data_IF_847772713811
#
_entry.id   IF_847772713811
#
_cell.length_a   1.000
_cell.length_b   1.000
_cell.length_c   1.000
_cell.angle_alpha   90.00
_cell.angle_beta   90.00
_cell.angle_gamma   90.00
#
_symmetry.space_group_name_H-M   'P 1'
#
loop_
_entity.id
_entity.type
_entity.pdbx_description
1 polymer ?
#
# COMPACT_ATOMS: atom_id res chain seq x y z
N UNK A 1 10.33 3.52 -39.38
CA UNK A 1 9.10 3.55 -37.99
C UNK A 1 9.97 4.85 -37.32
N UNK A 2 9.36 5.90 -36.67
CA UNK A 2 10.04 6.65 -35.88
C UNK A 2 9.85 6.37 -34.73
N UNK A 3 10.34 6.55 -33.36
CA UNK A 3 10.40 5.86 -31.94
C UNK A 3 10.37 7.28 -31.43
N UNK A 4 9.78 8.22 -30.47
CA UNK A 4 9.93 9.11 -29.69
C UNK A 4 9.70 8.12 -28.17
N UNK A 5 10.92 9.17 -27.17
CA UNK A 5 10.44 8.60 -25.86
C UNK A 5 10.42 9.85 -25.32
N UNK A 6 8.97 9.52 -24.52
CA UNK A 6 8.62 10.78 -23.91
C UNK A 6 9.74 11.15 -22.49
N UNK A 7 9.79 12.44 -22.69
CA UNK A 7 11.13 13.01 -21.80
C UNK A 7 10.82 12.60 -20.26
N UNK A 8 9.22 12.37 -19.73
CA UNK A 8 8.92 12.22 -18.42
C UNK A 8 8.74 10.70 -18.41
N UNK A 9 9.70 9.79 -19.42
CA UNK A 9 8.90 8.24 -19.12
C UNK A 9 10.12 7.91 -18.10
N UNK A 10 9.32 6.62 -17.46
CA UNK A 10 10.22 6.16 -16.39
C UNK A 10 8.91 5.77 -15.11
N UNK A 11 9.76 5.15 -13.85
CA UNK A 11 8.71 4.96 -12.44
C UNK A 11 8.18 6.75 -12.05
N UNK A 12 7.24 6.03 -11.31
CA UNK A 12 6.75 7.26 -10.75
C UNK A 12 7.74 7.39 -9.58
N UNK A 13 7.37 8.49 -8.73
CA UNK A 13 8.29 8.88 -7.69
C UNK A 13 8.54 7.24 -6.29
N UNK A 14 6.86 7.43 -6.22
CA UNK A 14 6.95 6.56 -5.02
C UNK A 14 7.64 4.96 -5.53
N UNK A 15 8.10 4.60 -6.81
CA UNK A 15 8.31 3.57 -6.99
C UNK A 15 10.15 3.71 -7.15
N UNK A 16 10.17 4.53 -7.75
CA UNK A 16 11.47 4.80 -8.13
C UNK A 16 12.47 4.88 -6.69
N UNK A 17 11.55 5.67 -5.44
CA UNK A 17 11.87 5.42 -4.21
C UNK A 17 12.07 4.24 -3.49
N UNK A 18 11.23 3.50 -3.80
CA UNK A 18 11.14 1.98 -3.33
C UNK A 18 12.14 1.30 -3.55
N UNK A 19 12.51 1.02 -5.02
CA UNK A 19 13.60 0.28 -5.71
C UNK A 19 14.88 0.98 -5.27
N UNK A 20 15.45 2.24 -4.97
CA UNK A 20 16.30 2.77 -4.21
C UNK A 20 16.74 2.28 -3.03
N UNK A 21 15.48 2.21 -2.78
CA UNK A 21 15.51 1.79 -0.62
C UNK A 21 16.24 0.44 -0.28
N UNK A 22 15.36 -0.40 -1.44
CA UNK A 22 15.16 -2.21 -1.15
C UNK A 22 16.86 -2.22 -1.56
N UNK A 23 17.44 -1.55 -3.24
CA UNK A 23 18.67 -1.50 -3.40
C UNK A 23 19.62 -1.28 -2.22
N UNK A 24 19.89 0.04 -1.58
CA UNK A 24 20.37 0.16 -0.46
C UNK A 24 20.46 -0.44 0.86
N UNK A 25 19.39 -1.02 0.99
CA UNK A 25 18.76 -1.98 2.09
C UNK A 25 19.65 -3.02 2.05
N UNK A 26 19.61 -3.67 0.52
CA UNK A 26 20.65 -5.14 0.54
C UNK A 26 22.39 -4.84 0.32
N UNK A 27 22.36 -3.42 0.04
CA UNK A 27 23.90 -3.61 -0.17
C UNK A 27 24.22 -3.40 1.79
N UNK A 28 23.44 -3.19 2.67
CA UNK A 28 24.23 -2.64 3.70
C UNK A 28 23.81 -3.75 4.75
N UNK A 29 22.91 -4.69 4.23
CA UNK A 29 22.29 -5.78 5.22
C UNK A 29 22.15 -7.15 4.42
N UNK A 30 23.09 -8.54 5.30
CA UNK A 30 23.10 -9.97 4.89
C UNK A 30 21.60 -10.29 5.59
N UNK A 31 21.14 -11.18 3.97
CA UNK A 31 19.86 -11.19 5.13
C UNK A 31 18.33 -10.63 4.43
N UNK A 32 18.36 -10.02 3.55
CA UNK A 32 17.34 -9.17 3.25
C UNK A 32 16.42 -9.56 2.17
N UNK A 33 15.06 -9.10 2.68
CA UNK A 33 13.85 -9.59 2.27
C UNK A 33 13.11 -8.60 1.61
N UNK A 34 11.94 -9.04 0.65
CA UNK A 34 10.96 -8.40 0.41
C UNK A 34 9.67 -9.32 0.27
N UNK A 35 8.59 -8.22 1.04
CA UNK A 35 7.39 -9.29 1.41
C UNK A 35 6.62 -8.80 0.31
N UNK A 36 6.42 -10.10 -0.55
CA UNK A 36 5.33 -9.75 -1.88
C UNK A 36 6.68 -9.36 -2.74
N UNK A 37 5.94 -8.80 -3.89
CA UNK A 37 6.46 -8.13 -4.39
C UNK A 37 6.64 -6.49 -4.72
N UNK A 38 7.75 -6.48 -4.19
CA UNK A 38 7.91 -4.62 -3.75
C UNK A 38 7.18 -3.57 -4.78
N UNK A 39 6.87 -4.20 -6.20
CA UNK A 39 6.11 -3.16 -7.15
C UNK A 39 5.18 -4.17 -8.22
N UNK A 40 4.18 -3.77 -8.62
CA UNK A 40 3.81 -4.52 -10.18
C UNK A 40 5.17 -5.11 -11.25
N UNK A 41 6.13 -5.01 -11.24
CA UNK A 41 6.91 -5.44 -12.23
C UNK A 41 7.93 -6.40 -12.05
N UNK A 42 7.68 -7.27 -13.02
CA UNK A 42 8.42 -8.77 -12.41
C UNK A 42 10.10 -8.00 -12.88
N UNK A 43 10.55 -7.43 -14.08
CA UNK A 43 11.56 -7.59 -14.16
C UNK A 43 12.16 -6.50 -13.30
N UNK A 44 12.16 -5.62 -12.43
CA UNK A 44 12.50 -5.46 -11.47
C UNK A 44 12.26 -5.97 -10.25
N UNK A 45 11.88 -6.93 -10.16
CA UNK A 45 11.54 -7.95 -8.99
C UNK A 45 12.66 -9.09 -8.95
N UNK A 46 12.93 -9.27 -10.06
CA UNK A 46 13.77 -10.42 -10.77
C UNK A 46 15.39 -9.78 -10.60
N UNK A 47 15.80 -8.23 -11.01
CA UNK A 47 16.87 -7.37 -10.55
C UNK A 47 17.35 -7.67 -9.30
N UNK A 48 16.18 -7.37 -8.80
CA UNK A 48 16.21 -6.94 -6.56
C UNK A 48 17.04 -8.77 -6.01
N UNK A 49 16.31 -9.77 -6.73
CA UNK A 49 15.94 -11.18 -6.39
C UNK A 49 17.81 -11.33 -6.86
N UNK A 50 18.13 -10.64 -8.00
CA UNK A 50 19.42 -11.40 -8.23
C UNK A 50 20.72 -10.23 -7.43
N UNK A 51 20.26 -9.20 -7.04
CA UNK A 51 21.35 -8.61 -5.84
C UNK A 51 21.12 -9.09 -4.49
N UNK A 52 20.61 -10.19 -4.31
CA UNK A 52 20.74 -10.84 -3.09
C UNK A 52 19.35 -10.65 -2.60
N UNK A 53 18.48 -10.16 -2.66
CA UNK A 53 16.71 -10.04 -2.15
C UNK A 53 16.38 -11.06 -2.06
N UNK A 54 16.08 -11.59 -1.19
CA UNK A 54 15.06 -13.23 -1.26
C UNK A 54 13.57 -12.17 -0.75
N UNK A 55 12.56 -13.14 -1.44
CA UNK A 55 11.35 -12.77 -1.30
C UNK A 55 10.58 -14.45 -0.55
N UNK A 56 9.48 -13.54 0.41
CA UNK A 56 8.72 -14.30 1.21
C UNK A 56 7.25 -13.33 0.85
N UNK A 57 6.00 -14.24 0.73
CA UNK A 57 4.66 -14.41 1.32
C UNK A 57 4.31 -14.28 2.26
N UNK A 58 4.86 -15.21 3.44
CA UNK A 58 4.71 -15.70 4.42
C UNK A 58 5.20 -14.93 5.64
N UNK A 59 4.74 -13.97 6.08
CA UNK A 59 5.79 -12.78 7.45
C UNK A 59 6.17 -13.99 8.71
N UNK A 60 5.32 -14.92 8.74
CA UNK A 60 5.75 -15.54 10.40
C UNK A 60 7.46 -16.31 9.47
N UNK A 61 7.27 -16.58 8.31
CA UNK A 61 9.22 -16.91 7.98
C UNK A 61 9.85 -16.36 8.40
N UNK A 62 9.96 -14.94 9.04
CA UNK A 62 10.25 -14.19 8.85
C UNK A 62 11.01 -14.00 11.10
N UNK A 63 12.12 -13.67 11.35
CA UNK A 63 12.67 -13.61 12.79
C UNK A 63 13.27 -12.04 12.47
N UNK A 64 13.80 -11.91 14.20
CA UNK A 64 14.66 -11.52 14.89
C UNK A 64 16.23 -11.51 14.04
N UNK A 65 16.86 -10.81 13.38
CA UNK A 65 18.07 -10.95 12.98
C UNK A 65 17.24 -10.31 11.35
N UNK A 66 16.29 -10.73 10.61
CA UNK A 66 16.08 -10.52 9.38
C UNK A 66 15.71 -9.01 9.13
N UNK A 67 15.66 -8.60 7.71
CA UNK A 67 15.46 -7.50 7.28
C UNK A 67 14.34 -7.66 6.18
N UNK A 68 13.43 -6.90 6.21
CA UNK A 68 12.26 -6.82 5.47
C UNK A 68 11.73 -5.69 4.98
N UNK A 69 11.33 -5.52 3.68
CA UNK A 69 11.36 -4.35 2.52
C UNK A 69 10.03 -4.29 2.35
N UNK A 70 9.07 -3.20 2.75
CA UNK A 70 7.73 -3.33 2.65
C UNK A 70 7.49 -2.99 1.30
N UNK A 71 6.58 -3.00 0.54
CA UNK A 71 6.18 -3.15 -0.87
C UNK A 71 5.86 -1.49 -0.85
N UNK A 72 5.93 -0.85 -1.95
CA UNK A 72 5.17 0.20 -2.18
C UNK A 72 3.83 0.68 -2.34
N UNK A 73 2.74 -0.13 -2.10
CA UNK A 73 1.76 0.20 -2.54
C UNK A 73 1.32 -0.11 -0.65
N UNK A 74 1.75 -0.36 0.05
CA UNK A 74 1.86 -0.83 2.02
C UNK A 74 1.80 -2.02 2.04
N UNK A 75 1.36 -2.36 3.06
CA UNK A 75 0.60 -3.51 3.80
C UNK A 75 -0.35 -3.48 4.88
N UNK A 76 -1.02 -4.51 5.24
CA UNK A 76 -1.81 -4.52 6.27
C UNK A 76 -1.28 -4.22 7.79
N UNK A 77 -1.92 -3.64 8.35
CA UNK A 77 -1.29 -3.09 9.58
C UNK A 77 -1.50 -4.68 10.48
N UNK A 78 -2.03 -5.49 10.66
CA UNK A 78 -1.95 -6.78 11.35
C UNK A 78 -0.12 -7.53 10.93
N UNK A 79 0.00 -7.47 9.37
CA UNK A 79 1.33 -8.52 9.05
C UNK A 79 2.18 -7.34 9.91
N UNK A 80 2.16 -6.09 9.53
CA UNK A 80 3.40 -5.13 10.64
C UNK A 80 3.69 -5.19 11.68
N UNK A 81 2.67 -5.27 12.56
CA UNK A 81 2.94 -5.48 14.00
C UNK A 81 2.93 -7.39 13.89
N UNK A 82 2.37 -7.73 13.23
CA UNK A 82 3.20 -9.19 13.72
C UNK A 82 5.33 -9.36 13.24
N UNK A 83 5.43 -8.56 12.20
CA UNK A 83 6.69 -8.90 11.80
C UNK A 83 7.63 -7.82 13.29
N UNK A 84 6.85 -6.76 13.78
CA UNK A 84 7.46 -5.94 15.07
C UNK A 84 7.60 -6.99 16.30
N UNK A 85 6.80 -7.76 16.55
CA UNK A 85 6.29 -8.74 17.47
C UNK A 85 7.48 -9.66 17.53
N UNK A 86 7.87 -9.90 15.95
CA UNK A 86 9.05 -10.83 16.14
C UNK A 86 10.46 -10.42 15.77
N UNK A 87 10.30 -9.32 16.27
CA UNK A 87 11.89 -8.45 16.31
C UNK A 87 12.43 -8.29 14.31
N UNK A 88 11.69 -8.25 13.56
CA UNK A 88 12.21 -8.05 12.20
C UNK A 88 12.23 -6.85 12.07
N UNK A 89 13.41 -6.25 11.37
CA UNK A 89 13.49 -5.01 10.76
C UNK A 89 13.02 -4.65 9.72
N UNK A 90 11.73 -3.90 9.86
CA UNK A 90 11.07 -3.16 8.84
C UNK A 90 11.56 -1.64 8.35
N UNK A 91 12.11 -2.19 6.52
CA UNK A 91 12.21 -1.40 5.95
C UNK A 91 10.97 -0.66 5.25
N UNK A 92 10.37 0.53 5.66
CA UNK A 92 9.35 1.03 4.98
C UNK A 92 9.22 1.65 3.61
N UNK A 93 8.96 1.11 2.52
CA UNK A 93 9.12 1.50 0.75
C UNK A 93 8.04 2.11 0.43
N UNK A 94 6.67 2.14 1.19
CA UNK A 94 5.61 2.27 1.15
C UNK A 94 5.72 3.89 0.68
N UNK A 95 4.70 3.97 -0.83
CA UNK A 95 4.74 5.14 -1.35
C UNK A 95 4.20 6.35 -0.07
N UNK A 96 4.68 7.50 -0.02
CA UNK A 96 4.63 8.56 0.88
C UNK A 96 3.21 8.85 0.80
N UNK A 97 2.52 9.01 -0.55
CA UNK A 97 1.20 9.38 -1.12
C UNK A 97 0.33 8.09 -0.02
N UNK A 98 0.65 7.22 -0.41
CA UNK A 98 -0.24 5.81 -0.04
C UNK A 98 -0.03 5.84 2.08
N UNK A 99 1.01 6.05 2.33
CA UNK A 99 0.89 6.76 3.80
C UNK A 99 0.43 7.40 4.66
N UNK A 100 -0.03 8.96 3.76
CA UNK A 100 -0.45 10.08 4.56
C UNK A 100 -2.19 9.42 4.18
N UNK A 101 -2.46 8.50 3.09
CA UNK A 101 -3.66 8.19 3.38
C UNK A 101 -4.39 7.07 4.38
N UNK A 102 -3.14 6.18 4.41
CA UNK A 102 -3.21 5.65 5.89
C UNK A 102 -2.97 6.01 7.80
N UNK A 103 -2.48 7.50 6.97
CA UNK A 103 -2.64 8.53 8.59
C UNK A 103 -3.97 9.01 8.29
N UNK A 104 -4.67 9.76 7.44
CA UNK A 104 -6.17 9.87 7.07
C UNK A 104 -7.00 8.71 7.70
N UNK A 105 -7.25 8.14 7.27
CA UNK A 105 -8.57 6.59 7.81
C UNK A 105 -8.26 6.34 9.35
N UNK A 106 -6.58 6.34 9.99
CA UNK A 106 -6.06 6.26 11.13
C UNK A 106 -7.32 6.92 11.60
N UNK A 107 -6.60 8.32 11.68
CA UNK A 107 -7.15 9.55 12.23
C UNK A 107 -8.68 9.72 12.55
N UNK A 108 -9.27 9.28 11.35
CA UNK A 108 -10.84 9.02 11.01
C UNK A 108 -11.30 8.10 12.00
N UNK A 109 -10.63 7.36 12.36
CA UNK A 109 -11.05 6.42 13.33
C UNK A 109 -11.09 6.79 14.85
N UNK A 110 -9.92 7.92 15.15
CA UNK A 110 -9.40 8.23 16.41
C UNK A 110 -10.35 9.58 16.94
N UNK A 111 -11.23 10.17 15.61
CA UNK A 111 -11.91 11.31 16.07
C UNK A 111 -13.23 10.62 16.18
N UNK A 112 -13.65 9.58 15.49
CA UNK A 112 -14.95 9.22 15.84
C UNK A 112 -15.62 9.22 14.24
N UNK A 113 -15.47 9.67 13.38
CA UNK A 113 -15.50 9.74 12.06
C UNK A 113 -15.77 8.19 11.24
N UNK A 114 -16.67 8.41 9.86
CA UNK A 114 -16.71 7.15 9.23
C UNK A 114 -15.57 7.20 7.98
N UNK A 115 -14.90 6.18 8.20
CA UNK A 115 -13.70 6.08 7.16
C UNK A 115 -14.30 5.38 5.82
N UNK A 116 -14.18 6.18 4.60
CA UNK A 116 -15.19 5.53 3.37
C UNK A 116 -13.53 5.49 2.28
N UNK A 117 -13.23 4.61 1.82
CA UNK A 117 -12.21 4.29 0.65
C UNK A 117 -13.17 4.15 -0.32
N UNK A 118 -12.47 4.11 -1.73
CA UNK A 118 -12.97 4.56 -2.65
C UNK A 118 -12.10 3.77 -3.75
N UNK A 119 -12.07 2.78 -3.93
CA UNK A 119 -11.20 1.93 -4.99
C UNK A 119 -11.51 0.38 -4.54
N UNK A 120 -10.80 -0.64 -5.82
CA UNK A 120 -10.83 -1.87 -5.71
C UNK A 120 -10.75 -2.50 -5.25
N UNK A 121 -11.78 -3.44 -4.21
CA UNK A 121 -12.11 -3.76 -2.80
C UNK A 121 -10.58 -4.87 -2.69
N UNK A 122 -10.40 -5.35 -3.61
CA UNK A 122 -9.40 -6.94 -3.40
C UNK A 122 -7.73 -6.56 -3.83
N UNK A 123 -7.80 -5.05 -4.18
CA UNK A 123 -6.13 -4.26 -4.69
C UNK A 123 -5.67 -4.37 -2.91
N UNK A 124 -4.16 -4.44 -2.93
CA UNK A 124 -3.67 -5.23 -2.14
C UNK A 124 -3.86 -3.75 -1.05
N UNK A 125 -3.72 -2.17 -1.85
CA UNK A 125 -3.55 -1.19 -1.65
C UNK A 125 -4.79 -0.73 -0.83
N UNK A 126 -6.17 -0.81 -1.17
CA UNK A 126 -6.71 -0.72 -0.28
C UNK A 126 -7.40 -1.78 0.64
N UNK A 127 -6.68 -2.88 0.53
CA UNK A 127 -6.59 -3.76 1.65
C UNK A 127 -5.70 -3.22 2.88
N UNK A 128 -4.75 -2.68 2.59
CA UNK A 128 -3.93 -1.94 3.44
C UNK A 128 -4.20 -0.93 3.89
N UNK A 129 -4.73 -0.33 2.72
CA UNK A 129 -5.81 1.24 3.89
C UNK A 129 -6.90 0.83 4.83
N UNK A 130 -7.28 0.05 4.22
CA UNK A 130 -8.69 -0.48 5.00
C UNK A 130 -8.28 -1.42 6.60
N UNK A 131 -6.96 -1.71 5.99
CA UNK A 131 -6.34 -2.38 7.81
C UNK A 131 -6.41 -0.96 9.07
N UNK A 132 -6.37 -0.43 8.72
CA UNK A 132 -6.08 0.87 9.58
C UNK A 132 -6.92 1.30 10.63
N UNK A 133 -8.02 1.17 10.10
CA UNK A 133 -9.48 1.04 10.52
C UNK A 133 -10.72 -0.07 11.29
N UNK A 134 -11.17 -0.10 12.15
CA UNK A 134 -11.95 -0.86 12.80
C UNK A 134 -13.29 -1.76 11.92
N UNK A 135 -13.84 -0.40 11.20
CA UNK A 135 -15.39 -0.53 10.27
C UNK A 135 -15.23 0.49 9.27
N UNK A 136 -14.37 0.09 8.32
CA UNK A 136 -13.47 0.97 7.13
C UNK A 136 -14.89 0.82 5.52
N UNK A 137 -15.73 1.54 5.24
CA UNK A 137 -16.21 1.34 4.13
C UNK A 137 -15.66 1.34 2.80
N UNK A 138 -15.81 0.46 1.78
CA UNK A 138 -15.07 0.81 0.53
C UNK A 138 -16.14 0.29 -0.51
N UNK A 139 -16.19 0.92 -1.06
CA UNK A 139 -17.13 1.46 -2.20
C UNK A 139 -15.84 1.43 -3.45
N UNK A 140 -16.52 0.48 -4.65
CA UNK A 140 -15.69 0.38 -6.27
C UNK A 140 -16.44 1.54 -7.33
N UNK A 141 -17.90 1.43 -7.17
CA UNK A 141 -18.73 2.24 -8.19
C UNK A 141 -19.39 3.41 -7.09
N UNK A 142 -19.93 4.60 -8.10
CA UNK A 142 -20.77 5.50 -7.71
C UNK A 142 -22.12 4.60 -7.23
N UNK A 143 -22.60 3.38 -7.72
CA UNK A 143 -24.07 2.56 -7.53
C UNK A 143 -24.06 1.95 -6.64
N UNK A 144 -22.69 1.71 -5.18
CA UNK A 144 -22.24 1.17 -4.65
C UNK A 144 -22.82 2.25 -3.17
N UNK A 145 -22.39 3.29 -3.54
CA UNK A 145 -22.77 4.68 -2.88
C UNK A 145 -24.22 4.82 -2.60
N UNK A 146 -24.53 4.83 -3.81
CA UNK A 146 -26.32 5.18 -4.16
C UNK A 146 -26.61 4.25 -3.15
N UNK A 147 -26.50 3.26 -3.51
CA UNK A 147 -27.28 1.35 -2.76
C UNK A 147 -27.57 1.53 -1.26
N UNK A 148 -26.02 2.02 -1.01
CA UNK A 148 -25.78 2.12 0.67
C UNK A 148 -26.71 3.07 1.22
N UNK A 149 -26.21 4.57 0.69
CA UNK A 149 -27.07 5.48 1.18
C UNK A 149 -29.08 5.65 1.19
N UNK A 150 -29.63 4.61 0.02
CA UNK A 150 -30.57 4.38 -0.17
C UNK A 150 -31.60 3.04 1.25
N UNK A 151 -30.57 2.06 1.23
CA UNK A 151 -30.68 1.08 2.65
C UNK A 151 -30.88 2.18 4.05
N UNK A 152 -30.20 3.67 3.90
CA UNK A 152 -30.71 4.06 5.32
C UNK A 152 -29.29 3.58 6.61
N UNK A 153 -28.47 2.98 6.27
CA UNK A 153 -27.72 2.84 7.24
C UNK A 153 -26.35 3.90 7.06
N UNK A 154 -26.63 4.99 6.58
CA UNK A 154 -26.29 6.09 6.96
C UNK A 154 -26.71 7.16 7.88
N UNK A 155 -26.57 7.67 8.76
CA UNK A 155 -26.52 8.89 9.71
C UNK A 155 -25.99 10.26 8.96
N UNK A 156 -26.96 11.13 8.77
CA UNK A 156 -26.32 12.46 8.18
C UNK A 156 -25.61 13.17 9.20
N UNK A 157 -25.54 12.93 10.51
CA UNK A 157 -25.01 13.84 11.52
C UNK A 157 -23.75 12.82 11.67
N UNK A 158 -23.26 12.22 10.93
CA UNK A 158 -21.74 11.15 11.32
C UNK A 158 -21.29 11.64 10.67
N UNK A 159 -19.99 12.35 10.88
CA UNK A 159 -18.93 13.26 10.20
C UNK A 159 -18.06 12.16 9.21
N UNK A 160 -17.91 12.22 8.11
CA UNK A 160 -16.90 11.34 7.05
C UNK A 160 -15.64 11.87 6.50
N UNK A 161 -14.84 10.82 6.32
CA UNK A 161 -13.49 11.34 5.97
C UNK A 161 -13.56 10.13 4.82
N UNK A 162 -12.92 10.61 3.52
CA UNK A 162 -13.14 10.15 2.10
C UNK A 162 -12.29 10.24 1.66
N UNK A 163 -11.23 9.03 1.36
CA UNK A 163 -10.13 8.83 0.39
C UNK A 163 -10.13 7.72 -0.58
N UNK A 164 -9.41 7.65 -1.32
CA UNK A 164 -9.54 6.98 -2.75
C UNK A 164 -7.93 6.70 -3.09
N UNK A 165 -8.26 5.39 -3.44
CA UNK A 165 -6.79 4.36 -4.12
C UNK A 165 -6.23 5.31 -5.01
N UNK A 166 -4.81 5.43 -4.69
CA UNK A 166 -3.75 6.52 -5.61
C UNK A 166 -3.43 6.33 -6.76
N UNK A 167 -3.83 5.44 -7.33
CA UNK A 167 -4.09 5.10 -9.19
C UNK A 167 -5.13 4.97 -10.03
N UNK A 168 -6.44 4.85 -8.65
CA UNK A 168 -8.31 4.77 -9.38
C UNK A 168 -8.29 6.42 -10.03
N UNK A 169 -7.85 7.32 -9.92
CA UNK A 169 -8.72 8.40 -10.14
C UNK A 169 -8.27 8.90 -11.78
N UNK A 170 -7.72 8.33 -12.28
CA UNK A 170 -7.18 8.28 -14.23
C UNK A 170 -8.31 8.31 -14.61
N UNK A 171 -9.30 7.19 -14.39
CA UNK A 171 -10.27 6.33 -14.82
C UNK A 171 -11.68 7.48 -14.78
N UNK A 172 -11.29 8.31 -13.48
CA UNK A 172 -12.97 9.40 -12.94
C UNK A 172 -12.62 10.18 -13.88
N UNK A 173 -12.08 10.96 -14.72
CA UNK A 173 -11.91 12.69 -15.03
C UNK A 173 -12.12 11.82 -16.45
N UNK A 174 -13.04 11.15 -17.38
CA UNK A 174 -13.30 11.29 -18.45
C UNK A 174 -15.19 11.72 -18.54
#
# INVERSE_FOLDING_TARGET
MKVILAESAGFCYGVKRAVELAQKTAAETQGCWMLGDLIHNAHVVNDLAARGIRKTEDPSSLGAGDTVVIRSHGELKSVLDTLEAQGVRCVNATCPNVLHIQELVSQAEQEGRQAIIIGERHHPEVMGLASWCTHPLVFQTPEEVEAWLWEGNFDPETPVTVVAQTLSLIHISE
#
